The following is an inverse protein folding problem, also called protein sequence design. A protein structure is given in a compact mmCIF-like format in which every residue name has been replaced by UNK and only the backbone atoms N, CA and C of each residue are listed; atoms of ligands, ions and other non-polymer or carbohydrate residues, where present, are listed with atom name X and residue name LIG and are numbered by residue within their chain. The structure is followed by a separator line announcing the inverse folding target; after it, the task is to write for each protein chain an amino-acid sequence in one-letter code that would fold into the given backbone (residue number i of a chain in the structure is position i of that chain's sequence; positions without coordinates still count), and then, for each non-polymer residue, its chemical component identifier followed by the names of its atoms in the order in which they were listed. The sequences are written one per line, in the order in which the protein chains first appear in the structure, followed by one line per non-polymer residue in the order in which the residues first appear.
data_IF_909173727109
#
_entry.id   IF_909173727109
#
_cell.length_a   1.000
_cell.length_b   1.000
_cell.length_c   1.000
_cell.angle_alpha   90.00
_cell.angle_beta   90.00
_cell.angle_gamma   90.00
#
_symmetry.space_group_name_H-M   'P 1'
#
loop_
_entity.id
_entity.type
_entity.pdbx_description
1 polymer ?
#
# COMPACT_ATOMS: atom_id res chain seq x y z
N UNK A 1 -11.97 -19.74 -2.16
CA UNK A 1 -10.87 -19.43 -1.51
C UNK A 1 -10.27 -17.71 -0.77
N UNK A 2 -9.73 -17.38 0.53
CA UNK A 2 -10.07 -16.40 0.96
C UNK A 2 -8.49 -16.01 0.43
N UNK A 3 -8.30 -14.66 -0.07
CA UNK A 3 -7.35 -14.02 -0.19
C UNK A 3 -6.38 -13.37 1.29
N UNK A 4 -5.28 -13.75 0.91
CA UNK A 4 -4.53 -13.59 2.31
C UNK A 4 -4.05 -12.29 2.10
N UNK A 5 -4.11 -10.88 3.05
CA UNK A 5 -3.62 -9.62 3.20
C UNK A 5 -2.53 -9.30 3.85
N UNK A 6 -1.11 -9.65 3.43
CA UNK A 6 0.12 -9.08 4.06
C UNK A 6 0.46 -7.99 4.34
N UNK A 7 0.95 -7.35 5.58
CA UNK A 7 1.96 -6.18 5.46
C UNK A 7 2.83 -6.56 5.37
N UNK A 8 3.92 -6.45 4.71
CA UNK A 8 5.24 -6.09 4.74
C UNK A 8 5.76 -5.43 6.25
N UNK A 9 7.35 -6.15 6.58
CA UNK A 9 7.70 -5.15 7.71
C UNK A 9 8.31 -4.00 7.46
N UNK A 10 8.26 -3.86 6.63
CA UNK A 10 8.75 -2.20 5.38
C UNK A 10 7.63 -1.31 5.27
N UNK A 11 6.33 -1.84 4.91
CA UNK A 11 5.49 -0.98 5.06
C UNK A 11 4.67 -0.98 6.19
N UNK A 12 5.16 -1.54 7.63
CA UNK A 12 4.20 -1.40 8.45
C UNK A 12 5.56 -0.63 9.15
N UNK A 13 6.50 -0.52 9.09
CA UNK A 13 7.50 0.46 9.37
C UNK A 13 6.88 2.12 8.89
N UNK A 14 6.61 1.74 7.65
CA UNK A 14 6.51 3.29 6.71
C UNK A 14 4.87 4.02 7.61
N UNK A 15 4.34 2.54 7.88
CA UNK A 15 2.86 3.60 8.28
C UNK A 15 3.15 4.03 9.79
N UNK A 16 3.92 3.24 11.11
CA UNK A 16 4.37 3.77 11.86
C UNK A 16 5.27 5.22 12.07
N UNK A 17 6.07 4.96 10.92
CA UNK A 17 6.54 6.83 11.32
C UNK A 17 5.61 7.54 10.55
N UNK A 18 4.75 7.27 9.46
CA UNK A 18 3.86 8.50 9.06
C UNK A 18 3.09 8.62 9.95
N UNK A 19 2.37 7.78 10.79
CA UNK A 19 1.75 7.76 12.35
C UNK A 19 2.30 8.96 13.22
N UNK A 20 2.99 8.61 13.26
CA UNK A 20 4.11 8.95 14.36
C UNK A 20 4.46 10.42 13.58
N UNK A 21 5.09 11.17 12.70
CA UNK A 21 5.23 12.02 12.32
C UNK A 21 4.72 12.83 12.62
N UNK A 22 3.05 13.26 11.78
CA UNK A 22 1.63 13.52 11.93
C UNK A 22 1.31 13.70 13.11
N UNK A 23 1.31 12.49 13.89
CA UNK A 23 0.88 12.76 15.29
C UNK A 23 1.34 13.64 15.96
N UNK A 24 2.47 14.11 15.91
CA UNK A 24 3.20 15.44 16.53
C UNK A 24 2.55 16.46 16.61
N UNK A 25 2.39 16.74 15.20
CA UNK A 25 0.93 18.28 15.40
C UNK A 25 -0.34 18.24 15.51
N UNK A 26 -0.65 16.74 14.85
CA UNK A 26 -2.09 16.83 14.20
C UNK A 26 -2.70 15.34 14.66
N UNK A 27 -2.71 14.71 16.07
CA UNK A 27 -3.17 13.53 16.70
C UNK A 27 -4.04 12.87 15.73
N UNK A 28 -4.77 13.56 15.58
CA UNK A 28 -6.63 13.49 14.89
C UNK A 28 -6.53 13.27 13.37
N UNK A 29 -5.55 14.00 12.71
CA UNK A 29 -5.33 13.33 11.32
C UNK A 29 -4.20 11.91 10.97
N UNK A 30 -3.55 12.04 12.49
CA UNK A 30 -2.68 10.21 11.85
C UNK A 30 -3.47 9.65 12.06
N UNK A 31 -4.78 9.53 13.20
CA UNK A 31 -5.53 8.36 13.24
C UNK A 31 -6.48 8.59 12.29
N UNK A 32 -6.82 9.12 11.31
CA UNK A 32 -7.24 9.31 10.14
C UNK A 32 -6.54 8.70 9.34
N UNK A 33 -5.76 9.19 8.52
CA UNK A 33 -4.74 8.38 7.79
C UNK A 33 -4.38 6.67 8.10
N UNK A 34 -3.84 6.61 9.52
CA UNK A 34 -3.88 5.22 9.64
C UNK A 34 -5.23 4.28 9.15
N UNK A 35 -6.67 4.78 9.90
CA UNK A 35 -7.51 4.11 9.44
C UNK A 35 -7.86 3.91 7.65
N UNK A 36 -7.45 4.85 7.09
CA UNK A 36 -7.67 5.01 5.83
C UNK A 36 -6.40 3.87 4.46
N UNK A 37 -5.93 3.67 5.63
CA UNK A 37 -4.17 3.19 4.87
C UNK A 37 -4.99 1.28 5.23
N UNK A 38 -5.36 1.32 5.81
CA UNK A 38 -5.57 0.04 6.54
C UNK A 38 -7.19 -0.50 5.81
N UNK A 39 -8.04 0.78 5.58
CA UNK A 39 -9.42 0.34 5.15
C UNK A 39 -9.16 -0.24 3.56
N UNK A 40 -8.20 1.18 2.82
CA UNK A 40 -7.86 0.71 1.98
C UNK A 40 -6.91 -0.87 1.02
N UNK A 41 -6.22 -1.29 2.20
CA UNK A 41 -5.43 -2.23 1.92
C UNK A 41 -6.39 -3.28 2.18
N UNK A 42 -7.47 -3.56 3.11
CA UNK A 42 -8.38 -4.06 3.39
C UNK A 42 -9.29 -4.50 1.86
N UNK A 43 -9.25 -3.24 1.64
CA UNK A 43 -10.19 -3.64 -0.37
C UNK A 43 -9.84 -4.29 -1.00
N UNK A 44 -8.27 -4.86 -1.10
CA UNK A 44 -7.84 -5.48 -2.22
C UNK A 44 -8.28 -6.89 -1.90
N UNK A 45 -8.56 -7.33 -0.47
CA UNK A 45 -8.55 -8.89 -0.47
C UNK A 45 -10.36 -9.25 -1.27
N UNK A 46 -11.44 -8.17 -1.46
CA UNK A 46 -11.97 -8.77 -2.59
C UNK A 46 -12.23 -7.89 -4.09
N UNK A 47 -10.98 -6.89 -4.26
CA UNK A 47 -10.81 -6.05 -5.32
C UNK A 47 -9.36 -6.30 -5.80
N UNK A 48 -8.22 -7.39 -5.40
CA UNK A 48 -6.94 -7.41 -5.64
C UNK A 48 -6.27 -6.67 -7.04
N UNK A 49 -7.08 -6.23 -8.53
CA UNK A 49 -6.36 -5.53 -9.45
C UNK A 49 -7.14 -3.98 -9.25
N UNK A 50 -7.60 -3.46 -8.33
CA UNK A 50 -8.21 -2.23 -8.31
C UNK A 50 -6.70 -1.10 -8.41
N UNK A 51 -5.85 -1.07 -7.85
CA UNK A 51 -4.41 -0.88 -8.26
C UNK A 51 -4.06 -0.41 -9.41
N UNK A 52 -3.87 0.40 -9.86
CA UNK A 52 -2.83 0.31 -11.74
C UNK A 52 -1.60 -0.04 -11.04
N UNK A 53 -1.42 -0.67 -12.84
CA UNK A 53 0.08 -1.24 -12.95
C UNK A 53 1.14 -0.39 -12.45
N UNK A 54 2.17 -0.03 -11.96
CA UNK A 54 3.38 0.63 -12.51
C UNK A 54 4.69 -0.08 -12.50
N UNK A 55 4.68 -0.55 -13.10
CA UNK A 55 5.67 -1.52 -13.74
C UNK A 55 7.12 -0.68 -13.94
N UNK A 56 7.07 0.81 -13.84
CA UNK A 56 8.41 1.84 -13.73
C UNK A 56 9.25 1.92 -12.49
N UNK A 57 8.15 1.46 -11.71
CA UNK A 57 8.53 1.60 -10.13
C UNK A 57 9.44 0.20 -9.49
N UNK A 58 8.43 -1.14 -10.23
CA UNK A 58 8.95 -2.24 -9.90
C UNK A 58 8.19 -2.89 -10.87
N UNK A 59 8.54 -4.68 -11.46
CA UNK A 59 7.80 -5.22 -12.29
C UNK A 59 6.40 -5.64 -11.89
N UNK A 60 5.93 -5.82 -10.41
CA UNK A 60 5.00 -6.47 -10.25
C UNK A 60 4.40 -5.44 -9.18
N UNK A 61 4.67 -3.94 -9.47
CA UNK A 61 4.13 -2.93 -8.72
C UNK A 61 2.64 -2.80 -9.10
N UNK A 62 1.93 -2.46 -7.98
CA UNK A 62 0.40 -1.96 -8.07
C UNK A 62 0.12 -0.96 -7.35
N UNK A 63 -0.56 0.00 -7.62
CA UNK A 63 -0.67 1.48 -6.86
C UNK A 63 -2.13 2.08 -6.60
N UNK A 64 -2.42 1.79 -5.31
CA UNK A 64 -3.58 2.69 -4.56
C UNK A 64 -3.13 4.53 -3.93
N UNK A 65 -3.89 5.39 -4.47
CA UNK A 65 -3.71 6.68 -3.82
C UNK A 65 -4.15 7.02 -2.84
N UNK A 66 -3.56 7.20 -1.60
CA UNK A 66 -4.28 7.92 -0.44
C UNK A 66 -3.44 9.41 -0.38
N UNK A 67 -4.22 10.24 -1.14
CA UNK A 67 -3.18 11.48 -0.91
C UNK A 67 -2.60 12.44 0.60
N UNK A 68 -1.54 12.79 0.65
CA UNK A 68 -0.12 12.95 -0.67
C UNK A 68 0.53 11.57 -0.62
N UNK A 69 0.11 10.42 0.09
CA UNK A 69 0.83 9.05 -0.04
C UNK A 69 -0.17 8.12 -0.97
N UNK A 70 0.81 7.10 -1.58
CA UNK A 70 0.40 5.76 -2.31
C UNK A 70 1.14 4.75 -1.21
N UNK A 71 0.09 3.88 -1.38
CA UNK A 71 0.12 2.74 -1.20
C UNK A 71 0.70 1.44 -2.52
N UNK A 72 1.82 1.21 -2.38
CA UNK A 72 2.76 0.12 -3.42
C UNK A 72 2.35 -1.33 -2.95
N UNK A 73 1.73 -2.17 -3.30
CA UNK A 73 1.48 -3.91 -3.03
C UNK A 73 1.81 -4.60 -4.77
N UNK A 74 1.44 -5.62 -4.12
CA UNK A 74 1.68 -6.82 -5.22
C UNK A 74 0.87 -7.85 -5.04
N UNK A 75 0.45 -8.51 -6.27
CA UNK A 75 -0.56 -9.85 -5.81
C UNK A 75 0.90 -11.02 -5.68
N UNK A 76 0.07 -12.07 -5.36
CA UNK A 76 0.65 -13.14 -5.56
C UNK A 76 0.37 -14.28 -5.75
N UNK A 77 -0.10 -15.15 -7.49
CA UNK A 77 0.97 -14.71 -8.37
C UNK A 77 0.75 -12.78 -8.70
N UNK A 78 1.63 -12.87 -9.52
CA UNK A 78 1.18 -11.27 -10.40
C UNK A 78 0.52 -11.65 -11.55
N UNK A 79 -0.57 -11.56 -11.68
CA UNK A 79 -1.42 -11.62 -12.59
C UNK A 79 -2.64 -11.05 -12.53
N UNK A 80 -3.15 -11.28 -13.87
CA UNK A 80 -4.34 -10.53 -14.10
C UNK A 80 -5.68 -11.42 -13.93
N UNK A 81 -5.64 -12.47 -13.78
CA UNK A 81 -6.16 -13.12 -13.69
C UNK A 81 -7.07 -13.65 -12.20
N UNK A 82 -7.50 -14.80 -11.74
CA UNK A 82 -8.67 -14.59 -10.95
C UNK A 82 -7.71 -16.07 -9.83
N UNK A 83 -7.11 -16.26 -10.06
CA UNK A 83 -6.16 -17.24 -8.98
C UNK A 83 -4.75 -16.34 -8.08
N UNK A 84 -5.36 -15.60 -7.52
CA UNK A 84 -4.63 -14.52 -6.53
C UNK A 84 -4.23 -15.31 -5.28
N UNK A 85 -3.58 -15.46 -4.39
CA UNK A 85 -3.84 -16.04 -3.36
C UNK A 85 -3.33 -14.93 -2.34
N UNK A 86 -2.60 -14.11 -2.29
CA UNK A 86 -2.57 -13.17 -1.59
C UNK A 86 -2.23 -11.94 -2.26
N UNK A 87 -2.08 -10.82 -1.21
CA UNK A 87 -1.96 -9.29 -1.58
C UNK A 87 -0.79 -9.09 -0.63
N UNK A 88 0.29 -8.78 -0.88
CA UNK A 88 1.44 -7.62 -0.27
C UNK A 88 1.39 -6.42 -0.33
N UNK A 89 1.29 -5.68 0.65
CA UNK A 89 1.52 -4.18 0.77
C UNK A 89 3.30 -4.37 1.17
N UNK A 90 3.76 -3.55 -0.18
CA UNK A 90 5.01 -3.48 -0.25
C UNK A 90 5.84 -2.36 0.51
N UNK A 91 5.21 -0.75 -0.01
CA UNK A 91 5.48 0.42 0.69
C UNK A 91 4.47 0.98 1.34
N UNK A 92 4.22 2.82 2.04
CA UNK A 92 3.64 3.56 1.88
C UNK A 92 4.14 4.57 1.84
N UNK A 93 4.74 5.46 0.88
CA UNK A 93 5.51 6.32 0.93
C UNK A 93 4.27 7.48 0.66
N UNK A 94 5.45 8.84 0.55
CA UNK A 94 4.56 9.78 0.00
C UNK A 94 4.56 10.15 -1.30
N UNK A 95 3.99 9.97 -2.38
CA UNK A 95 4.16 10.07 -3.81
C UNK A 95 4.29 10.98 -4.43
N UNK A 96 5.21 12.20 -3.51
CA UNK A 96 5.89 13.85 -4.21
C UNK A 96 7.24 13.01 -4.56
N UNK A 97 7.70 12.10 -4.09
CA UNK A 97 9.14 11.39 -4.34
C UNK A 97 9.16 10.88 -5.46
N UNK A 98 10.74 10.70 -6.08
CA UNK A 98 10.61 10.15 -6.86
C UNK A 98 10.62 8.21 -6.66
N UNK A 99 9.65 7.72 -7.15
CA UNK A 99 9.54 6.26 -6.18
C UNK A 99 10.42 5.09 -7.21
N UNK A 100 11.23 5.52 -8.29
CA UNK A 100 11.42 4.90 -8.98
C UNK A 100 13.30 4.03 -8.27
N UNK A 101 13.38 5.29 -7.02
CA UNK A 101 14.96 5.64 -6.80
C UNK A 101 14.58 4.42 -5.67
N UNK A 102 13.47 4.33 -5.14
CA UNK A 102 13.26 3.52 -3.79
C UNK A 102 13.85 1.48 -3.75
N UNK A 103 13.60 1.35 -5.36
CA UNK A 103 13.74 -0.51 -5.42
C UNK A 103 14.79 -0.49 -6.67
#
# INVERSE_FOLDING_TARGET
VTIKLVWTPRARSDVKKIYVDIGKSQPLAAERYFARFRAKAESLIDHPHLGERHTEIFPSARMLIEAPYVILYETVPDTNGDEIRSVEIVRVIDGRRDLRTLF
#
